data_IF_761173279688
#
_entry.id   IF_761173279688
#
_cell.length_a   1.000
_cell.length_b   1.000
_cell.length_c   1.000
_cell.angle_alpha   90.00
_cell.angle_beta   90.00
_cell.angle_gamma   90.00
#
_symmetry.space_group_name_H-M   'P 1'
#
loop_
_entity.id
_entity.type
_entity.pdbx_description
1 polymer ?
#
# COMPACT_ATOMS: atom_id res chain seq x y z
N UNK A 1 -55.65 12.93 44.74
CA UNK A 1 -54.34 13.38 44.70
C UNK A 1 -53.09 13.12 44.17
N UNK A 2 -52.63 12.92 42.38
CA UNK A 2 -52.12 12.23 41.64
C UNK A 2 -50.66 11.63 42.22
N UNK A 3 -50.89 10.28 41.84
CA UNK A 3 -48.69 9.62 41.97
C UNK A 3 -48.29 10.08 40.94
N UNK A 4 -46.98 10.14 42.03
CA UNK A 4 -45.81 10.76 41.06
C UNK A 4 -45.11 9.63 40.32
N UNK A 5 -45.18 9.77 39.57
CA UNK A 5 -44.26 8.81 38.63
C UNK A 5 -42.42 8.63 38.90
N UNK A 6 -41.99 8.30 39.22
CA UNK A 6 -40.46 8.05 39.26
C UNK A 6 -40.05 7.81 38.20
N UNK A 7 -39.31 8.79 37.49
CA UNK A 7 -38.66 8.49 36.37
C UNK A 7 -37.43 8.08 36.13
N UNK A 8 -36.81 6.67 36.08
CA UNK A 8 -35.66 6.23 36.25
C UNK A 8 -35.24 5.93 34.61
N UNK A 9 -34.29 6.90 34.87
CA UNK A 9 -33.16 7.38 33.47
C UNK A 9 -31.94 6.61 33.41
N UNK A 10 -31.95 5.28 33.12
CA UNK A 10 -31.03 4.49 32.78
C UNK A 10 -30.32 5.00 31.76
N UNK A 11 -29.18 5.29 32.12
CA UNK A 11 -28.46 5.83 30.96
C UNK A 11 -27.58 5.11 30.10
N UNK A 12 -27.26 4.61 29.26
CA UNK A 12 -26.87 3.34 28.69
C UNK A 12 -25.56 4.18 28.42
N UNK A 13 -24.35 3.26 28.88
CA UNK A 13 -22.97 3.68 28.82
C UNK A 13 -22.80 3.24 27.32
N UNK A 14 -23.26 3.53 26.29
CA UNK A 14 -22.59 3.17 24.94
C UNK A 14 -21.00 3.64 24.98
N UNK A 15 -20.33 2.52 25.35
CA UNK A 15 -18.74 2.53 25.48
C UNK A 15 -18.28 2.87 23.81
N UNK A 16 -18.21 4.01 22.86
CA UNK A 16 -17.54 4.05 21.98
C UNK A 16 -16.09 3.58 21.96
N UNK A 17 -16.30 2.55 21.64
CA UNK A 17 -14.29 2.24 21.78
C UNK A 17 -14.22 2.61 20.26
N UNK A 18 -13.05 3.95 20.47
CA UNK A 18 -12.89 4.27 19.46
C UNK A 18 -11.46 3.55 19.13
N UNK A 19 -11.66 2.48 18.11
CA UNK A 19 -10.66 2.25 17.52
C UNK A 19 -9.62 2.74 16.76
N UNK A 20 -8.49 3.19 17.49
CA UNK A 20 -7.56 3.70 16.46
C UNK A 20 -7.18 2.77 15.40
N UNK A 21 -7.46 3.00 13.75
CA UNK A 21 -6.87 3.03 13.12
C UNK A 21 -5.56 3.43 13.41
N UNK A 22 -4.25 2.38 13.61
CA UNK A 22 -3.25 2.21 13.18
C UNK A 22 -3.05 3.01 11.89
N UNK A 23 -2.51 3.99 11.52
CA UNK A 23 -1.99 4.31 10.25
C UNK A 23 -1.38 3.24 9.70
N UNK A 24 -1.80 2.03 8.84
CA UNK A 24 -0.88 1.29 8.00
C UNK A 24 -0.43 1.92 7.14
N UNK A 25 1.06 2.14 7.69
CA UNK A 25 2.19 2.48 7.06
C UNK A 25 2.38 1.86 6.08
N UNK A 26 1.75 2.58 5.00
CA UNK A 26 2.23 2.02 3.52
C UNK A 26 3.69 1.91 3.25
N UNK A 27 4.20 1.92 3.30
CA UNK A 27 5.85 1.31 3.22
C UNK A 27 5.38 1.36 1.16
N UNK A 28 5.83 2.25 0.75
CA UNK A 28 5.88 2.25 -0.76
C UNK A 28 6.95 1.32 -0.91
N UNK A 29 6.84 1.00 -2.22
CA UNK A 29 7.78 -0.24 -2.94
C UNK A 29 7.47 0.54 -3.60
N UNK A 30 9.58 -0.05 -4.55
CA UNK A 30 9.74 0.60 -6.04
C UNK A 30 9.63 -0.94 -6.42
N UNK A 31 8.79 -1.47 -7.30
CA UNK A 31 8.82 -2.78 -7.77
C UNK A 31 8.96 -2.74 -9.10
N UNK A 32 9.73 -3.40 -9.35
CA UNK A 32 9.99 -3.70 -11.47
C UNK A 32 9.60 -5.11 -11.41
N UNK A 33 9.09 -5.15 -12.74
CA UNK A 33 8.47 -6.41 -13.41
C UNK A 33 8.76 -6.70 -14.75
N UNK A 34 9.05 -7.70 -15.33
CA UNK A 34 9.04 -8.22 -16.81
C UNK A 34 8.02 -8.46 -17.32
N UNK A 35 7.70 -8.28 -18.17
CA UNK A 35 6.54 -9.44 -19.00
C UNK A 35 7.18 -10.38 -19.84
N UNK A 36 6.75 -11.68 -20.17
CA UNK A 36 6.89 -12.70 -21.11
C UNK A 36 5.82 -13.03 -21.69
N UNK A 37 5.94 -13.15 -23.36
CA UNK A 37 5.00 -14.17 -24.16
C UNK A 37 4.21 -15.18 -23.71
N UNK A 38 5.37 -16.17 -22.42
CA UNK A 38 4.81 -17.38 -21.88
C UNK A 38 5.59 -17.69 -20.64
N UNK A 39 5.07 -19.22 -20.46
CA UNK A 39 5.85 -19.09 -19.45
C UNK A 39 7.44 -19.91 -19.35
N UNK A 40 7.79 -20.06 -20.23
CA UNK A 40 9.49 -19.94 -20.52
C UNK A 40 10.17 -19.02 -20.15
N UNK A 41 9.52 -18.12 -19.83
CA UNK A 41 10.43 -16.91 -19.77
C UNK A 41 11.54 -16.60 -20.45
N UNK A 42 11.36 -16.72 -21.97
CA UNK A 42 11.99 -16.79 -23.09
C UNK A 42 12.02 -14.87 -23.75
N UNK A 43 10.97 -15.25 -24.03
CA UNK A 43 10.80 -13.76 -24.84
C UNK A 43 10.23 -12.54 -24.27
N UNK A 44 10.81 -11.64 -23.44
CA UNK A 44 10.23 -10.06 -23.35
C UNK A 44 9.81 -9.51 -24.09
N UNK A 45 8.05 -9.44 -23.59
CA UNK A 45 7.23 -8.61 -24.27
C UNK A 45 6.84 -7.48 -23.87
N UNK A 46 6.86 -7.00 -22.42
CA UNK A 46 6.75 -5.71 -21.26
C UNK A 46 7.50 -5.45 -20.34
N UNK A 47 7.30 -4.67 -19.74
CA UNK A 47 8.24 -4.13 -18.49
C UNK A 47 7.40 -2.55 -17.44
N UNK A 48 7.13 -3.51 -16.23
CA UNK A 48 6.43 -2.36 -15.97
C UNK A 48 7.85 -2.12 -14.39
N UNK A 49 7.52 -0.74 -14.03
CA UNK A 49 8.45 0.09 -13.25
C UNK A 49 7.54 1.05 -12.33
N UNK A 50 7.38 1.00 -10.86
CA UNK A 50 6.66 2.65 -10.24
C UNK A 50 7.92 2.83 -9.15
N UNK A 51 7.55 3.78 -9.13
CA UNK A 51 8.87 4.65 -7.45
C UNK A 51 7.82 4.92 -6.58
N UNK A 52 8.54 5.45 -5.64
CA UNK A 52 8.19 5.99 -4.31
C UNK A 52 7.54 7.22 -4.81
N UNK A 53 7.61 7.88 -5.97
CA UNK A 53 6.39 9.37 -5.86
C UNK A 53 5.56 8.68 -7.03
N UNK A 54 4.95 7.53 -6.85
CA UNK A 54 4.29 7.02 -7.92
C UNK A 54 4.49 7.40 -9.60
N UNK A 55 5.62 7.79 -9.78
CA UNK A 55 6.01 7.39 -11.25
C UNK A 55 5.82 6.15 -11.82
N UNK A 56 4.85 5.79 -12.97
CA UNK A 56 4.90 4.89 -13.59
C UNK A 56 5.94 4.98 -14.76
N UNK A 57 6.77 4.14 -14.79
CA UNK A 57 7.81 3.56 -16.28
C UNK A 57 7.46 2.29 -16.88
N UNK A 58 6.95 2.23 -18.14
CA UNK A 58 6.69 0.82 -18.60
C UNK A 58 6.56 1.36 -20.50
N UNK A 59 6.67 0.03 -20.70
CA UNK A 59 6.25 -0.31 -21.81
C UNK A 59 5.81 -2.03 -22.63
N UNK A 60 5.33 -1.86 -23.71
CA UNK A 60 4.88 -3.74 -24.45
C UNK A 60 3.65 -3.54 -23.67
N UNK A 61 3.07 -5.31 -23.67
CA UNK A 61 2.27 -5.65 -23.13
C UNK A 61 2.32 -6.27 -21.64
N UNK A 62 0.92 -6.47 -21.23
CA UNK A 62 1.22 -7.31 -19.39
C UNK A 62 0.41 -8.72 -19.55
N UNK A 63 1.33 -9.96 -19.38
CA UNK A 63 1.16 -10.90 -19.06
C UNK A 63 0.80 -11.38 -18.08
N UNK A 64 0.05 -12.77 -17.66
CA UNK A 64 0.44 -13.41 -16.64
C UNK A 64 1.82 -13.66 -16.07
N UNK A 65 2.58 -13.71 -17.05
CA UNK A 65 4.12 -14.71 -17.11
C UNK A 65 5.03 -13.30 -16.89
N UNK A 66 5.35 -13.16 -15.30
CA UNK A 66 6.39 -12.44 -14.99
C UNK A 66 7.32 -12.47 -14.19
N UNK A 67 8.36 -11.93 -14.09
CA UNK A 67 9.49 -12.01 -13.25
C UNK A 67 9.09 -11.11 -12.52
N UNK A 68 9.06 -10.51 -10.99
CA UNK A 68 9.46 -9.35 -10.44
C UNK A 68 11.01 -9.17 -9.67
N UNK A 69 11.77 -8.29 -10.61
CA UNK A 69 13.05 -8.04 -10.45
C UNK A 69 13.44 -7.54 -9.29
N UNK A 70 12.50 -6.47 -8.89
CA UNK A 70 13.38 -6.01 -7.60
C UNK A 70 11.83 -5.80 -6.85
N UNK A 71 11.81 -5.53 -5.45
CA UNK A 71 10.99 -4.60 -4.45
C UNK A 71 11.48 -4.36 -3.25
N UNK A 72 12.38 -3.13 -3.12
CA UNK A 72 13.03 -2.06 -2.55
C UNK A 72 11.54 -1.41 -1.79
N UNK A 73 11.92 -1.35 -0.20
CA UNK A 73 10.81 -0.17 0.50
C UNK A 73 11.50 1.29 -0.09
N UNK A 74 10.58 2.14 -0.14
CA UNK A 74 11.13 3.43 -0.30
C UNK A 74 11.95 4.51 1.01
N UNK A 75 12.30 3.53 1.83
CA UNK A 75 12.85 4.26 2.92
C UNK A 75 14.33 4.72 3.35
N UNK A 76 14.59 3.96 1.62
CA UNK A 76 16.33 4.33 0.92
C UNK A 76 16.88 5.39 0.64
N UNK A 77 15.40 5.76 -0.63
CA UNK A 77 15.81 6.86 -1.12
C UNK A 77 16.21 8.16 -0.37
N UNK A 78 15.52 8.68 0.52
CA UNK A 78 15.01 9.51 1.79
C UNK A 78 16.74 9.34 2.81
N UNK A 79 17.27 8.40 2.67
CA UNK A 79 18.76 8.12 3.84
C UNK A 79 19.99 8.41 2.89
N UNK A 80 20.13 8.09 1.64
CA UNK A 80 21.33 8.79 0.84
C UNK A 80 20.98 8.60 -0.86
N UNK A 81 20.49 9.31 -1.87
CA UNK A 81 20.66 9.46 -2.80
C UNK A 81 21.87 8.88 -3.38
N UNK A 82 21.98 7.78 -4.68
CA UNK A 82 23.51 7.28 -4.96
C UNK A 82 23.87 8.74 -5.37
N UNK A 83 25.06 9.38 -4.95
CA UNK A 83 25.62 10.28 -5.65
C UNK A 83 25.90 11.32 -5.13
N UNK A 84 25.22 11.50 -3.74
CA UNK A 84 25.85 12.53 -2.76
C UNK A 84 26.77 12.26 -1.51
N UNK A 85 27.76 11.63 -1.89
CA UNK A 85 29.02 11.97 -0.40
C UNK A 85 29.88 12.97 -1.41
N UNK A 86 29.26 14.04 -0.75
CA UNK A 86 30.15 15.14 -0.70
C UNK A 86 30.38 16.07 1.06
#
# INVERSE_FOLDING_TARGET
>A
MFARLMKLTVIGATALSAAYAAPASATDYIREREYYSDATYTVQVGYWMNNCQRQFRGWGEVTPYYIELSAEPCTQWNKNPPGMNG
#
